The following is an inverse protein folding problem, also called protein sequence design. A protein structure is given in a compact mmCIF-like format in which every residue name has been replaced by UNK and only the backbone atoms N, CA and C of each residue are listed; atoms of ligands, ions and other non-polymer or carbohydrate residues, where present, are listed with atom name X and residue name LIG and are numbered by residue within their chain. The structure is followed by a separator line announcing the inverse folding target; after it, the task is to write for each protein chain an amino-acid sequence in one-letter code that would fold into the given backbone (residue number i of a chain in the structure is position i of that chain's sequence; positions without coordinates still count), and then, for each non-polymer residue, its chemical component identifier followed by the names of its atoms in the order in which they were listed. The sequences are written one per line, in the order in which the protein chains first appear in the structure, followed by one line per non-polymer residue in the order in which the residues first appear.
data_IF_125494002853
#
_entry.id   IF_125494002853
#
_cell.length_a   1.000
_cell.length_b   1.000
_cell.length_c   1.000
_cell.angle_alpha   90.00
_cell.angle_beta   90.00
_cell.angle_gamma   90.00
#
_symmetry.space_group_name_H-M   'P 1'
#
loop_
_entity.id
_entity.type
_entity.pdbx_description
1 polymer ?
#
# COMPACT_ATOMS: atom_id res chain seq x y z
N UNK A 1 6.19 8.53 8.64
CA UNK A 1 5.39 7.79 7.15
C UNK A 1 4.63 8.00 6.77
N UNK A 2 2.99 7.61 7.50
CA UNK A 2 2.31 8.00 7.21
C UNK A 2 1.63 9.40 6.97
N UNK A 3 1.98 10.87 7.66
CA UNK A 3 1.98 12.13 7.23
C UNK A 3 2.40 12.42 5.62
N UNK A 4 3.73 11.40 5.68
CA UNK A 4 4.64 11.03 3.92
C UNK A 4 3.52 11.15 2.99
N UNK A 5 2.87 10.05 3.01
CA UNK A 5 1.86 9.23 2.56
C UNK A 5 0.82 10.76 2.41
N UNK A 6 0.00 10.91 3.59
CA UNK A 6 -1.03 11.87 3.42
C UNK A 6 -0.62 12.93 2.69
N UNK A 7 0.16 13.55 2.24
CA UNK A 7 0.79 14.73 1.91
C UNK A 7 1.21 14.32 0.38
N UNK A 8 1.46 13.25 0.40
CA UNK A 8 1.33 12.66 -1.19
C UNK A 8 0.25 12.43 -2.63
N UNK A 9 -0.57 12.08 -1.35
CA UNK A 9 -1.80 11.52 -2.11
C UNK A 9 -3.01 12.92 -1.84
N UNK A 10 -2.35 14.42 -1.04
CA UNK A 10 -3.57 15.05 -1.03
C UNK A 10 -4.33 15.02 0.30
N UNK A 11 -3.90 14.14 1.02
CA UNK A 11 -5.01 14.18 2.47
C UNK A 11 -4.38 15.32 3.02
N UNK A 12 -3.37 15.35 3.18
CA UNK A 12 -2.65 16.78 4.12
C UNK A 12 -2.44 17.43 3.16
N UNK A 13 -2.13 19.02 3.36
CA UNK A 13 -1.32 20.32 2.43
C UNK A 13 0.15 20.66 3.79
N UNK A 14 0.83 20.70 2.88
CA UNK A 14 2.17 20.93 3.35
C UNK A 14 2.60 22.13 3.58
N UNK A 15 3.36 22.65 4.78
CA UNK A 15 3.65 24.60 4.94
C UNK A 15 4.22 25.01 3.86
N UNK A 16 5.19 23.65 3.08
CA UNK A 16 5.89 24.71 1.94
C UNK A 16 6.42 22.98 1.21
N UNK A 17 7.32 23.29 0.17
CA UNK A 17 7.62 22.55 -0.28
C UNK A 17 6.71 21.94 -2.17
N UNK A 18 7.10 21.40 -2.50
CA UNK A 18 6.43 21.64 -4.30
C UNK A 18 7.47 19.67 -4.58
N UNK A 19 5.93 19.24 -5.26
CA UNK A 19 6.56 17.57 -5.90
C UNK A 19 5.49 17.50 -7.01
N UNK A 20 5.93 17.24 -7.82
CA UNK A 20 5.58 16.63 -9.20
C UNK A 20 5.11 14.77 -9.41
N UNK A 21 4.05 14.77 -9.85
CA UNK A 21 4.01 13.07 -10.37
C UNK A 21 3.59 13.46 -12.00
N UNK A 22 4.70 12.27 -12.54
CA UNK A 22 4.43 12.34 -14.10
C UNK A 22 4.76 13.89 -14.66
N UNK A 23 5.64 14.76 -14.13
CA UNK A 23 5.74 15.98 -14.32
C UNK A 23 4.63 16.89 -14.01
N UNK A 24 3.66 16.50 -13.87
CA UNK A 24 2.55 17.74 -13.00
C UNK A 24 3.27 17.85 -11.94
N UNK A 25 2.54 18.85 -11.36
CA UNK A 25 3.07 19.67 -9.98
C UNK A 25 1.37 19.43 -9.22
N UNK A 26 1.64 18.16 -8.21
CA UNK A 26 0.21 18.12 -7.34
C UNK A 26 0.22 18.20 -6.06
N UNK A 27 1.03 19.13 -5.68
CA UNK A 27 1.15 20.02 -4.42
C UNK A 27 -0.42 20.91 -3.93
N UNK A 28 -1.35 20.97 -3.11
CA UNK A 28 -2.11 21.40 -3.06
C UNK A 28 -3.96 20.58 -4.06
N UNK A 29 -3.40 19.56 -4.98
CA UNK A 29 -4.66 19.20 -5.61
C UNK A 29 -4.94 18.28 -4.12
N UNK A 30 -6.52 18.14 -4.67
CA UNK A 30 -7.53 17.36 -4.36
C UNK A 30 -7.07 16.08 -4.14
N UNK A 31 -7.02 14.93 -3.38
CA UNK A 31 -7.16 13.45 -3.23
C UNK A 31 -6.94 12.86 -4.64
N UNK A 32 -8.34 12.83 -4.98
CA UNK A 32 -9.49 12.03 -5.89
C UNK A 32 -8.92 12.58 -7.41
N UNK A 33 -8.23 13.99 -7.94
CA UNK A 33 -8.21 14.08 -9.18
C UNK A 33 -6.08 13.64 -8.94
N UNK A 34 -5.68 13.59 -7.84
CA UNK A 34 -4.42 12.79 -7.68
C UNK A 34 -4.41 10.86 -7.99
N UNK A 35 -5.45 10.39 -7.61
CA UNK A 35 -6.03 9.13 -7.95
C UNK A 35 -6.38 9.36 -9.25
N UNK A 36 -7.31 10.17 -9.83
CA UNK A 36 -7.40 9.73 -11.55
C UNK A 36 -6.07 9.89 -12.14
N UNK A 37 -5.19 10.78 -12.04
CA UNK A 37 -4.00 10.59 -12.56
C UNK A 37 -3.17 9.26 -12.23
N UNK A 38 -3.81 8.54 -11.45
CA UNK A 38 -3.26 6.96 -11.51
C UNK A 38 -1.86 6.70 -10.13
N UNK A 39 -1.81 7.38 -9.19
CA UNK A 39 -1.43 7.43 -7.81
C UNK A 39 -2.41 7.34 -7.23
N UNK A 40 -2.83 5.38 -6.62
CA UNK A 40 -3.25 5.26 -5.74
C UNK A 40 -2.75 4.38 -4.54
N UNK A 41 -3.55 4.89 -3.71
CA UNK A 41 -2.78 4.25 -2.23
C UNK A 41 -4.16 3.59 -1.36
N UNK A 42 -3.45 2.31 -1.20
CA UNK A 42 -4.18 1.41 -0.01
C UNK A 42 -4.16 2.09 1.50
N UNK A 43 -5.16 1.90 2.22
CA UNK A 43 -4.94 2.15 3.84
C UNK A 43 -4.42 1.11 4.30
N UNK A 44 -3.63 1.65 5.84
CA UNK A 44 -3.07 0.56 6.54
C UNK A 44 -4.41 -0.35 7.45
N UNK A 45 -5.58 0.12 7.36
CA UNK A 45 -7.10 -0.33 7.95
C UNK A 45 -7.33 -1.27 6.67
N UNK A 46 -7.55 -1.91 6.66
CA UNK A 46 -8.49 -2.57 5.43
C UNK A 46 -9.85 -2.11 5.40
N UNK A 47 -10.31 -1.20 4.68
CA UNK A 47 -11.38 -0.65 4.61
C UNK A 47 -12.23 -1.49 3.47
N UNK A 48 -12.05 -2.94 3.86
CA UNK A 48 -12.96 -3.47 2.55
C UNK A 48 -14.55 -2.93 3.42
N UNK A 49 -15.27 -2.81 2.60
CA UNK A 49 -16.79 -2.69 2.77
C UNK A 49 -17.53 -4.23 3.19
N UNK A 50 -17.44 -4.51 4.49
CA UNK A 50 -17.78 -5.80 4.73
C UNK A 50 -19.34 -6.28 4.36
N UNK A 51 -20.10 -5.13 4.39
CA UNK A 51 -21.64 -5.39 3.61
C UNK A 51 -21.73 -5.72 2.44
N UNK A 52 -20.87 -5.87 2.01
CA UNK A 52 -20.51 -5.75 0.32
C UNK A 52 -19.64 -7.01 0.02
N UNK A 53 -20.81 -7.80 -1.65
CA UNK A 53 -19.21 -8.85 -1.78
C UNK A 53 -18.33 -8.73 -2.26
N UNK A 54 -17.05 -9.82 -2.63
CA UNK A 54 -15.63 -9.02 -3.11
C UNK A 54 -15.71 -8.71 -4.09
N UNK A 55 -16.54 -9.07 -5.07
CA UNK A 55 -16.85 -8.24 -6.66
C UNK A 55 -17.11 -7.17 -6.34
N UNK A 56 -18.34 -6.46 -5.64
CA UNK A 56 -18.68 -5.35 -5.46
C UNK A 56 -17.98 -4.24 -4.98
N UNK A 57 -17.03 -4.90 -3.89
CA UNK A 57 -16.14 -4.17 -3.43
C UNK A 57 -14.97 -4.24 -4.92
N UNK A 58 -14.66 -5.06 -5.40
CA UNK A 58 -13.62 -4.52 -6.63
C UNK A 58 -14.58 -3.43 -7.93
N UNK A 59 -15.75 -3.91 -8.22
CA UNK A 59 -16.25 -3.20 -9.04
C UNK A 59 -16.09 -1.03 -8.57
N UNK A 60 -16.24 -0.88 -7.33
CA UNK A 60 -15.94 0.12 -6.56
C UNK A 60 -14.93 0.92 -7.02
N UNK A 61 -13.56 -0.18 -7.10
CA UNK A 61 -12.33 0.57 -7.27
C UNK A 61 -12.10 0.92 -8.93
N UNK A 62 -12.81 0.72 -9.86
CA UNK A 62 -12.69 1.19 -11.18
C UNK A 62 -13.35 2.94 -11.10
N UNK A 63 -12.19 3.55 -11.88
CA UNK A 63 -12.25 4.81 -12.02
C UNK A 63 -13.47 5.45 -13.17
N UNK A 64 -13.78 6.57 -12.94
CA UNK A 64 -14.44 7.45 -14.25
C UNK A 64 -15.91 6.19 -14.84
N UNK A 65 -16.66 5.75 -13.91
CA UNK A 65 -17.77 5.06 -14.18
C UNK A 65 -19.28 5.63 -14.71
N UNK A 66 -19.77 5.70 -15.73
CA UNK A 66 -20.69 6.32 -16.25
C UNK A 66 -21.49 6.31 -15.72
N UNK A 67 -22.36 5.54 -15.48
CA UNK A 67 -23.06 5.29 -14.22
C UNK A 67 -23.08 6.07 -12.90
N UNK A 68 -22.38 6.83 -12.56
CA UNK A 68 -22.10 7.72 -11.38
C UNK A 68 -23.03 8.91 -11.95
N UNK A 69 -22.65 9.39 -12.80
CA UNK A 69 -23.66 10.32 -13.80
C UNK A 69 -24.80 10.39 -14.50
N UNK A 70 -25.83 11.13 -13.23
CA UNK A 70 -27.11 11.57 -13.25
C UNK A 70 -28.08 10.85 -14.67
N UNK A 71 -27.28 11.93 -15.85
CA UNK A 71 -27.46 11.92 -16.59
C UNK A 71 -27.37 10.98 -17.78
N UNK A 72 -26.52 9.97 -17.24
CA UNK A 72 -26.41 8.56 -18.20
C UNK A 72 -26.83 7.44 -17.44
N UNK A 73 -27.51 7.71 -16.09
CA UNK A 73 -28.04 6.79 -15.16
C UNK A 73 -29.58 6.50 -16.29
N UNK A 74 -30.49 7.07 -16.74
CA UNK A 74 -31.24 7.06 -17.35
C UNK A 74 -31.39 6.72 -18.59
N UNK A 75 -30.03 6.63 -19.21
CA UNK A 75 -30.13 5.53 -20.70
C UNK A 75 -28.94 4.20 -20.65
N UNK A 76 -29.93 3.19 -19.86
CA UNK A 76 -29.24 1.77 -19.91
C UNK A 76 -28.01 1.46 -20.94
N UNK A 77 -28.35 1.77 -22.34
CA UNK A 77 -27.41 1.59 -22.98
C UNK A 77 -25.77 1.94 -22.85
N UNK A 78 -26.07 3.32 -22.51
CA UNK A 78 -24.58 3.93 -22.63
C UNK A 78 -23.49 3.64 -21.67
N UNK A 79 -24.01 1.96 -20.70
CA UNK A 79 -22.94 2.35 -19.78
C UNK A 79 -23.25 0.68 -19.58
N UNK A 80 -23.87 -0.11 -20.18
CA UNK A 80 -23.95 -1.76 -19.92
C UNK A 80 -22.06 -2.16 -20.36
N UNK A 81 -22.15 -1.67 -21.53
CA UNK A 81 -20.84 -2.14 -22.16
C UNK A 81 -19.44 -1.76 -20.83
N UNK A 82 -19.80 -0.82 -20.72
CA UNK A 82 -18.57 0.01 -19.38
C UNK A 82 -18.59 -0.98 -18.35
N UNK A 83 -20.04 -1.29 -18.16
CA UNK A 83 -20.09 -2.14 -16.85
C UNK A 83 -19.26 -3.93 -17.03
N UNK A 84 -19.23 -4.53 -18.36
CA UNK A 84 -19.28 -5.53 -18.69
C UNK A 84 -17.50 -5.61 -18.74
N UNK A 85 -16.89 -4.61 -19.24
CA UNK A 85 -15.29 -4.42 -19.56
C UNK A 85 -15.26 -4.23 -18.03
N UNK A 86 -15.08 -3.67 -17.03
CA UNK A 86 -15.40 -3.27 -15.22
C UNK A 86 -14.89 -4.34 -14.70
N UNK A 87 -16.26 -5.48 -15.09
CA UNK A 87 -16.35 -6.69 -14.38
C UNK A 87 -15.35 -7.57 -15.18
N UNK A 88 -15.09 -7.88 -15.98
CA UNK A 88 -14.43 -8.48 -16.87
C UNK A 88 -12.75 -8.70 -16.06
N UNK A 89 -12.59 -7.43 -16.05
CA UNK A 89 -11.25 -6.78 -15.73
C UNK A 89 -11.10 -7.25 -13.65
N UNK A 90 -12.09 -7.05 -12.96
CA UNK A 90 -12.26 -7.29 -11.84
C UNK A 90 -12.46 -9.05 -11.43
N UNK A 91 -12.63 -10.12 -12.88
CA UNK A 91 -12.18 -11.39 -12.58
C UNK A 91 -11.12 -11.47 -12.55
N UNK A 92 -10.86 -11.01 -13.81
CA UNK A 92 -9.01 -11.34 -14.12
C UNK A 92 -7.98 -11.00 -12.98
N UNK A 93 -8.59 -9.88 -12.61
CA UNK A 93 -7.54 -9.29 -11.28
C UNK A 93 -8.31 -10.60 -9.96
N UNK A 94 -9.39 -10.85 -9.71
CA UNK A 94 -9.52 -11.99 -8.63
C UNK A 94 -8.78 -13.29 -8.79
N UNK A 95 -9.34 -13.50 -10.40
CA UNK A 95 -8.11 -14.42 -10.80
C UNK A 95 -6.86 -14.54 -10.38
N UNK A 96 -5.69 -13.51 -10.46
CA UNK A 96 -4.73 -13.26 -10.34
C UNK A 96 -4.44 -13.67 -8.98
N UNK A 97 -5.39 -12.70 -8.34
CA UNK A 97 -5.13 -12.82 -6.56
C UNK A 97 -5.87 -14.84 -5.46
N UNK A 98 -5.87 -15.01 -6.85
CA UNK A 98 -6.29 -16.36 -6.26
C UNK A 98 -7.32 -16.37 -5.49
N UNK A 99 -8.63 -15.47 -5.89
CA UNK A 99 -9.81 -14.86 -5.09
C UNK A 99 -11.55 -15.42 -5.85
N UNK A 100 -11.08 -15.82 -7.07
CA UNK A 100 -12.14 -15.67 -7.60
C UNK A 100 -13.18 -16.51 -7.23
N UNK A 101 -12.75 -17.61 -6.60
CA UNK A 101 -14.17 -18.47 -5.26
C UNK A 101 -15.10 -17.67 -4.24
N UNK A 102 -13.96 -16.86 -4.31
CA UNK A 102 -14.77 -15.99 -2.88
C UNK A 102 -15.34 -14.68 -3.47
N UNK A 103 -15.86 -14.91 -4.75
CA UNK A 103 -16.63 -13.11 -5.71
C UNK A 103 -17.72 -12.77 -4.93
N UNK A 104 -18.68 -14.03 -4.73
CA UNK A 104 -19.91 -13.37 -4.39
C UNK A 104 -20.03 -13.63 -3.09
N UNK A 105 -18.90 -13.95 -1.87
CA UNK A 105 -18.58 -13.56 -0.69
C UNK A 105 -18.75 -12.65 -0.14
N UNK A 106 -19.20 -12.06 1.12
CA UNK A 106 -19.63 -11.27 1.91
C UNK A 106 -17.82 -10.28 1.91
N UNK A 107 -17.06 -9.11 2.09
CA UNK A 107 -15.67 -9.06 2.01
C UNK A 107 -15.59 -9.22 4.15
N UNK A 108 -16.83 -9.12 4.91
CA UNK A 108 -16.76 -9.40 6.31
C UNK A 108 -15.99 -10.74 6.70
N UNK A 109 -16.30 -11.65 5.85
CA UNK A 109 -15.90 -13.00 6.25
C UNK A 109 -14.28 -13.66 6.04
N UNK A 110 -13.59 -12.70 4.92
CA UNK A 110 -12.33 -12.95 4.60
C UNK A 110 -11.60 -12.87 5.76
N UNK A 111 -10.84 -13.67 5.83
CA UNK A 111 -9.69 -13.22 6.76
C UNK A 111 -8.69 -12.13 6.80
N UNK A 112 -7.77 -11.69 7.75
CA UNK A 112 -7.16 -10.76 7.71
C UNK A 112 -5.78 -10.47 6.23
N UNK A 113 -5.54 -11.10 5.63
CA UNK A 113 -4.72 -11.95 4.82
C UNK A 113 -5.39 -11.78 3.30
N UNK A 114 -6.68 -12.29 3.26
CA UNK A 114 -7.73 -11.94 2.25
C UNK A 114 -8.45 -10.68 2.33
N UNK A 115 -8.37 -9.94 3.04
CA UNK A 115 -9.08 -8.42 3.00
C UNK A 115 -7.43 -7.61 2.53
N UNK A 116 -6.75 -7.81 2.77
CA UNK A 116 -5.19 -7.55 2.27
C UNK A 116 -5.35 -7.74 0.77
N UNK A 117 -5.32 -8.74 0.34
CA UNK A 117 -5.13 -9.25 -0.81
C UNK A 117 -6.46 -8.81 -1.83
N UNK A 118 -7.46 -8.93 -1.09
CA UNK A 118 -8.67 -7.71 -1.77
C UNK A 118 -8.62 -6.47 -2.05
N UNK A 119 -7.49 -5.84 -1.18
CA UNK A 119 -7.62 -4.51 -1.10
C UNK A 119 -6.46 -3.45 -2.26
N UNK A 120 -5.51 -4.76 -2.27
CA UNK A 120 -4.32 -4.55 -3.07
C UNK A 120 -5.28 -4.90 -4.85
N UNK A 121 -5.88 -5.78 -5.02
CA UNK A 121 -6.56 -5.77 -6.12
C UNK A 121 -7.57 -5.35 -6.37
N UNK A 122 -8.22 -4.46 -5.45
CA UNK A 122 -9.03 -2.97 -6.08
C UNK A 122 -8.48 -1.94 -6.50
N UNK A 123 -7.38 -1.90 -5.96
CA UNK A 123 -6.66 -0.45 -5.93
C UNK A 123 -5.91 -0.82 -7.62
N UNK A 124 -5.54 -2.42 -8.10
CA UNK A 124 -5.42 -1.98 -9.30
C UNK A 124 -6.31 -2.29 -10.40
N UNK A 125 -7.66 -1.61 -9.98
CA UNK A 125 -9.09 -1.87 -10.67
C UNK A 125 -8.81 -0.43 -11.54
N UNK A 126 -7.81 0.79 -10.95
CA UNK A 126 -7.82 1.82 -11.47
C UNK A 126 -6.59 1.88 -12.25
N UNK A 127 -5.79 0.81 -12.57
CA UNK A 127 -4.66 0.65 -13.66
C UNK A 127 -3.62 1.97 -13.12
N UNK A 128 -3.16 1.82 -12.30
CA UNK A 128 -2.52 2.99 -11.60
C UNK A 128 -0.88 2.73 -12.28
N UNK A 129 -0.48 3.86 -12.33
CA UNK A 129 1.08 4.36 -12.65
C UNK A 129 2.36 4.04 -10.85
N UNK A 130 1.41 4.60 -10.62
CA UNK A 130 2.10 4.26 -9.38
C UNK A 130 0.99 3.90 -7.54
N UNK A 131 1.62 3.02 -7.27
CA UNK A 131 0.47 2.26 -6.12
C UNK A 131 1.54 2.43 -4.56
N UNK A 132 1.05 3.45 -3.56
CA UNK A 132 1.22 3.45 -2.37
C UNK A 132 0.40 2.18 -1.86
N UNK A 133 1.64 1.49 -0.80
CA UNK A 133 1.55 0.72 0.00
C UNK A 133 1.69 0.75 1.52
N UNK A 134 1.00 1.06 2.66
CA UNK A 134 0.95 1.43 3.87
C UNK A 134 1.52 0.43 4.94
N UNK A 135 2.55 -0.41 4.81
CA UNK A 135 2.60 -1.30 5.52
C UNK A 135 1.71 -2.57 5.75
N UNK A 136 2.11 -3.24 4.05
CA UNK A 136 1.36 -4.24 2.99
C UNK A 136 1.55 -5.93 4.28
N UNK A 137 2.70 -5.71 4.07
CA UNK A 137 3.51 -6.83 4.89
C UNK A 137 3.28 -6.96 6.40
N UNK A 138 2.53 -6.23 7.24
CA UNK A 138 2.57 -6.33 8.90
C UNK A 138 1.78 -7.31 9.27
N UNK A 139 1.59 -8.30 10.14
CA UNK A 139 0.79 -8.91 10.86
C UNK A 139 0.50 -9.85 9.94
N UNK A 140 0.90 -10.29 8.80
CA UNK A 140 0.66 -11.55 7.70
C UNK A 140 1.37 -12.38 8.23
N UNK A 141 1.21 -13.67 8.21
CA UNK A 141 1.67 -15.14 8.36
C UNK A 141 3.20 -15.26 7.17
N UNK A 142 3.53 -16.05 7.28
CA UNK A 142 4.90 -16.15 6.17
C UNK A 142 4.73 -16.35 4.77
N UNK A 143 3.50 -17.41 4.76
CA UNK A 143 2.93 -17.92 3.10
C UNK A 143 2.24 -16.60 2.87
N UNK A 144 1.42 -15.60 3.42
CA UNK A 144 0.95 -14.66 3.21
C UNK A 144 1.87 -13.05 2.64
N UNK A 145 2.52 -13.50 3.68
CA UNK A 145 3.93 -12.35 2.96
C UNK A 145 4.29 -12.24 1.72
N UNK A 146 4.79 -13.95 1.37
CA UNK A 146 5.78 -14.09 0.17
C UNK A 146 4.75 -14.16 -0.69
N UNK A 147 3.36 -14.02 -1.01
CA UNK A 147 1.75 -14.00 -1.81
C UNK A 147 2.05 -12.83 -2.42
N UNK A 148 2.07 -12.00 -1.13
CA UNK A 148 2.18 -10.30 -1.20
C UNK A 148 3.57 -9.61 -2.58
N UNK A 149 4.64 -10.17 -1.58
CA UNK A 149 6.16 -9.87 -2.88
C UNK A 149 5.48 -10.25 -3.70
N UNK A 150 5.40 -11.55 -4.00
CA UNK A 150 5.05 -12.31 -5.47
C UNK A 150 4.86 -10.95 -6.10
N UNK A 151 3.45 -10.61 -5.38
CA UNK A 151 2.20 -9.67 -5.78
C UNK A 151 2.89 -7.82 -6.57
N UNK A 152 4.01 -7.90 -5.60
CA UNK A 152 4.55 -6.57 -6.12
C UNK A 152 5.47 -6.74 -7.00
N UNK A 153 6.52 -8.10 -6.67
CA UNK A 153 7.26 -8.10 -8.05
C UNK A 153 6.66 -8.44 -9.09
N UNK A 154 5.59 -9.03 -9.44
CA UNK A 154 5.06 -8.60 -10.54
C UNK A 154 4.48 -7.44 -11.38
N UNK A 155 4.12 -6.37 -10.19
CA UNK A 155 3.46 -5.10 -10.42
C UNK A 155 4.77 -4.76 -11.21
N UNK A 156 5.76 -4.84 -10.52
CA UNK A 156 7.08 -4.39 -10.84
C UNK A 156 7.70 -3.95 -12.54
N UNK A 157 7.76 -5.76 -12.41
CA UNK A 157 7.47 -5.83 -13.52
C UNK A 157 6.95 -5.82 -15.01
N UNK A 158 6.25 -5.55 -14.80
CA UNK A 158 4.41 -4.86 -15.65
C UNK A 158 4.74 -3.32 -15.85
N UNK A 159 5.44 -2.71 -15.04
CA UNK A 159 5.52 -1.40 -14.92
C UNK A 159 5.20 -0.36 -14.15
N UNK A 160 4.48 -1.14 -13.27
CA UNK A 160 3.75 -0.36 -11.86
C UNK A 160 5.22 0.23 -11.05
N UNK A 161 4.81 1.31 -10.92
CA UNK A 161 5.80 1.63 -9.72
C UNK A 161 5.08 1.15 -8.26
N UNK A 162 6.08 1.08 -7.73
CA UNK A 162 5.26 0.91 -5.95
C UNK A 162 6.62 1.56 -5.30
N UNK A 163 5.81 2.10 -4.19
CA UNK A 163 5.77 3.14 -2.72
C UNK A 163 5.28 2.49 -1.91
N UNK A 164 6.27 1.59 -1.05
CA UNK A 164 5.72 0.99 0.27
C UNK A 164 6.62 1.56 1.39
N UNK A 165 5.78 1.32 2.95
CA UNK A 165 6.52 2.14 3.70
C UNK A 165 6.62 0.62 4.64
N UNK A 166 7.25 0.25 5.63
CA UNK A 166 8.17 -1.15 6.16
C UNK A 166 8.66 -0.77 6.96
N UNK A 167 9.07 -1.43 8.23
CA UNK A 167 9.98 -1.47 9.46
C UNK A 167 10.68 -2.56 9.21
N UNK A 168 10.26 -3.93 8.25
CA UNK A 168 11.14 -5.00 8.29
C UNK A 168 11.77 -5.08 7.40
N UNK A 169 13.41 -4.98 8.08
CA UNK A 169 14.42 -4.77 7.33
C UNK A 169 14.64 -5.79 6.20
N UNK A 170 13.74 -7.22 6.55
CA UNK A 170 14.73 -8.20 5.50
C UNK A 170 13.89 -8.06 4.38
N UNK A 171 12.72 -8.01 4.21
CA UNK A 171 11.30 -8.15 3.59
C UNK A 171 11.75 -5.96 2.59
N UNK A 172 12.58 -5.02 3.21
CA UNK A 172 12.66 -3.71 2.41
C UNK A 172 13.93 -4.17 1.28
N UNK A 173 15.09 -4.80 2.17
CA UNK A 173 16.04 -5.27 1.56
C UNK A 173 16.17 -5.89 0.29
N UNK A 174 15.56 -6.92 0.11
CA UNK A 174 14.77 -7.66 -0.22
C UNK A 174 14.26 -7.54 -1.68
N UNK A 175 13.46 -6.77 -1.51
CA UNK A 175 12.23 -6.41 -3.10
C UNK A 175 12.35 -4.85 -3.71
N UNK A 176 13.23 -3.82 -2.85
CA UNK A 176 13.40 -2.70 -2.82
C UNK A 176 14.78 -2.28 -4.12
N UNK A 177 14.30 -1.52 -5.14
CA UNK A 177 15.49 -0.84 -5.83
C UNK A 177 16.15 -0.13 -5.82
N UNK A 178 15.15 0.64 -4.78
CA UNK A 178 15.45 2.14 -3.94
C UNK A 178 14.95 2.61 -3.13
N UNK A 179 15.58 2.73 -1.45
CA UNK A 179 15.10 2.85 -0.10
C UNK A 179 15.35 4.21 -0.23
N UNK A 180 14.77 4.96 0.91
CA UNK A 180 14.46 6.30 1.87
C UNK A 180 14.54 5.85 3.13
N UNK A 181 15.66 6.38 4.07
CA UNK A 181 14.91 6.11 5.36
C UNK A 181 14.86 7.03 5.80
N UNK A 182 13.78 7.42 6.46
CA UNK A 182 12.90 8.82 7.39
C UNK A 182 13.30 8.56 8.85
N UNK A 183 14.05 9.64 9.49
CA UNK A 183 13.96 9.37 11.20
C UNK A 183 13.85 11.11 11.65
N UNK A 184 13.15 10.68 12.31
CA UNK A 184 13.08 12.47 13.37
C UNK A 184 12.24 13.06 12.52
N UNK A 185 11.65 12.42 11.57
CA UNK A 185 10.93 13.78 10.06
C UNK A 185 11.86 14.24 9.36
N UNK A 186 13.17 13.71 8.94
CA UNK A 186 14.46 14.41 8.23
C UNK A 186 14.40 12.99 7.07
N UNK A 187 14.58 12.69 5.96
CA UNK A 187 15.78 11.76 5.39
C UNK A 187 17.47 11.64 6.17
N UNK A 188 17.31 10.63 6.29
CA UNK A 188 18.82 10.34 7.22
C UNK A 188 19.73 9.65 6.15
N UNK A 189 19.15 8.67 5.42
CA UNK A 189 20.02 8.38 4.01
C UNK A 189 19.11 7.81 2.94
N UNK A 190 19.41 7.83 1.81
CA UNK A 190 18.68 7.61 0.73
C UNK A 190 19.65 6.56 -0.28
N UNK A 191 19.29 5.29 -0.88
CA UNK A 191 19.85 4.66 -1.93
C UNK A 191 19.73 3.22 -2.30
N UNK A 192 20.18 2.37 -2.83
CA UNK A 192 20.04 1.09 -3.01
C UNK A 192 20.43 0.52 -1.87
N UNK A 193 19.36 -0.85 -1.77
CA UNK A 193 19.67 -1.65 -0.48
C UNK A 193 21.37 -1.76 -0.11
N UNK A 194 22.54 -2.38 -0.97
CA UNK A 194 23.60 -2.54 -0.42
C UNK A 194 24.28 -1.33 0.09
N UNK A 195 23.67 0.13 -0.85
CA UNK A 195 24.36 1.19 0.23
C UNK A 195 23.34 1.76 1.63
N UNK A 196 22.12 1.34 1.53
CA UNK A 196 21.88 1.98 3.04
C UNK A 196 22.12 1.15 4.11
N UNK A 197 22.00 -0.63 3.71
CA UNK A 197 23.27 -1.58 4.85
C UNK A 197 24.30 -1.30 4.95
N UNK A 198 24.57 -0.68 4.70
CA UNK A 198 26.09 -0.11 4.99
C UNK A 198 26.38 1.14 5.80
N UNK A 199 25.20 2.21 5.70
CA UNK A 199 25.14 3.32 6.28
C UNK A 199 25.31 3.70 7.41
N UNK A 200 26.16 4.16 8.07
CA UNK A 200 26.14 4.10 9.66
C UNK A 200 24.68 4.68 10.48
N UNK A 201 24.44 5.97 9.93
CA UNK A 201 23.92 6.39 10.45
C UNK A 201 22.35 5.74 10.32
N UNK A 202 22.12 4.54 9.20
CA UNK A 202 20.72 3.99 9.54
C UNK A 202 21.07 2.67 10.32
N UNK A 203 22.39 2.14 10.39
CA UNK A 203 22.53 0.91 11.55
C UNK A 203 22.40 1.18 12.80
N UNK A 204 22.93 2.89 13.45
CA UNK A 204 23.31 3.22 14.25
C UNK A 204 21.24 3.73 14.68
N UNK A 205 20.51 3.91 13.48
CA UNK A 205 19.31 4.32 14.41
C UNK A 205 18.24 3.54 14.12
N UNK A 206 18.59 2.11 13.50
CA UNK A 206 17.55 1.10 13.38
C UNK A 206 18.03 -0.52 13.76
N UNK A 207 19.27 -0.25 13.90
CA UNK A 207 20.28 -1.65 14.87
C UNK A 207 20.60 -1.57 15.84
N UNK A 208 21.32 -0.03 16.51
CA UNK A 208 21.74 -0.30 17.33
C UNK A 208 21.20 0.03 18.93
N UNK A 209 19.62 -0.15 18.79
CA UNK A 209 18.59 -0.12 19.76
C UNK A 209 18.55 -1.39 20.06
N UNK A 210 18.89 -2.57 19.30
CA UNK A 210 18.72 -3.94 20.68
C UNK A 210 19.78 -4.08 21.46
N UNK A 211 20.99 -3.73 21.42
CA UNK A 211 21.99 -4.33 22.46
C UNK A 211 22.01 -3.18 23.62
N UNK A 212 20.42 -2.50 23.97
CA UNK A 212 20.40 -1.53 25.17
C UNK A 212 19.47 -2.39 26.38
N UNK A 213 19.15 -3.57 25.94
CA UNK A 213 18.15 -3.92 27.21
C UNK A 213 18.89 -5.58 27.62
N UNK A 214 20.31 -5.27 28.00
CA UNK A 214 21.01 -6.61 28.65
C UNK A 214 21.96 -6.71 29.85
N UNK A 215 21.32 -5.05 30.51
CA UNK A 215 22.78 -5.07 31.73
C UNK A 215 21.96 -4.22 33.19
N UNK A 216 21.05 -4.35 33.38
CA UNK A 216 21.40 -4.36 34.36
C UNK A 216 20.58 -5.38 35.07
N UNK A 217 21.26 -6.57 36.08
CA UNK A 217 21.14 -7.41 36.66
C UNK A 217 21.89 -7.32 37.63
N UNK A 218 21.39 -6.09 38.46
CA UNK A 218 22.29 -5.25 39.78
C UNK A 218 22.19 -6.54 40.69
N UNK A 219 23.09 -7.40 40.84
CA UNK A 219 23.61 -8.03 41.99
C UNK A 219 23.96 -6.91 42.99
N UNK A 220 23.04 -6.73 44.20
CA UNK A 220 23.82 -6.49 45.84
C UNK A 220 23.19 -7.66 46.61
N UNK A 221 23.22 -8.26 47.25
CA UNK A 221 24.61 -8.80 47.83
C UNK A 221 24.32 -8.60 49.44
N UNK A 222 23.94 -9.91 49.88
CA UNK A 222 24.27 -10.37 50.89
C UNK A 222 24.51 -9.74 52.50
N UNK A 223 24.07 -9.64 53.13
CA UNK A 223 24.24 -9.80 54.34
C UNK A 223 23.87 -9.15 55.89
N UNK A 224 23.48 -10.11 56.46
CA UNK A 224 23.76 -9.67 58.12
C UNK A 224 22.11 -9.32 58.72
N UNK A 225 21.62 -10.87 59.76
CA UNK A 225 21.45 -10.72 60.94
C UNK A 225 19.89 -11.17 61.08
#
# INVERSE_FOLDING_TARGET
KTTFFNLLTGFDEPDTGKWQFDGTEVGGMASHKIAQMGMVRTFQLTKSLGKMSVMDNMLLGAPNQKGEKLSFSLLRGAWRKQEADVRERAVELLERFNMSHMAEEYAATLSGGQRKLLEMARALMASPALILLDEPFAGGNPALVQSLLGHVEALRDEGVSVLFVEHDMDVIMGISDWIVVLAEGGVIAEGTPAQVSKNKKVIDAYLGTDDGIAADDGRTGADAQ
#
